data_IF_366650988336
#
_entry.id   IF_366650988336
#
_cell.length_a   1.000
_cell.length_b   1.000
_cell.length_c   1.000
_cell.angle_alpha   90.00
_cell.angle_beta   90.00
_cell.angle_gamma   90.00
#
_symmetry.space_group_name_H-M   'P 1'
#
loop_
_entity.id
_entity.type
_entity.pdbx_description
1 polymer ?
#
# COMPACT_ATOMS: atom_id res chain seq x y z
N UNK A 1 -35.76 3.37 3.20
CA UNK A 1 -35.04 2.02 4.10
C UNK A 1 -33.69 3.14 4.40
N UNK A 2 -32.98 3.85 5.78
CA UNK A 2 -32.51 4.66 5.63
C UNK A 2 -31.14 3.23 5.80
N UNK A 3 -30.23 3.30 4.51
CA UNK A 3 -29.03 2.37 4.97
C UNK A 3 -27.86 2.75 5.93
N UNK A 4 -27.94 1.40 6.48
CA UNK A 4 -26.99 1.64 7.59
C UNK A 4 -25.46 1.89 7.11
N UNK A 5 -24.78 2.73 7.62
CA UNK A 5 -23.37 2.99 7.47
C UNK A 5 -22.53 1.93 7.22
N UNK A 6 -22.93 0.57 8.00
CA UNK A 6 -22.26 -0.55 8.09
C UNK A 6 -23.00 -1.21 6.47
N UNK A 7 -23.74 -1.32 6.12
CA UNK A 7 -23.93 -1.85 4.22
C UNK A 7 -24.13 -1.48 3.58
N UNK A 8 -23.62 0.26 3.99
CA UNK A 8 -22.83 0.81 2.72
C UNK A 8 -21.21 0.93 2.36
N UNK A 9 -20.13 0.31 3.78
CA UNK A 9 -19.29 -0.30 3.86
C UNK A 9 -18.85 -1.22 2.91
N UNK A 10 -20.16 -2.22 3.62
CA UNK A 10 -20.11 -3.53 2.93
C UNK A 10 -20.18 -3.74 1.29
N UNK A 11 -21.06 -2.82 0.60
CA UNK A 11 -21.33 -2.41 -0.41
C UNK A 11 -19.60 -1.94 -1.15
N UNK A 12 -19.34 -1.02 -1.10
CA UNK A 12 -17.94 -0.24 -0.98
C UNK A 12 -16.86 -1.28 -1.49
N UNK A 13 -16.52 -2.46 -0.05
CA UNK A 13 -16.04 -3.14 -0.01
C UNK A 13 -15.90 -4.59 -1.05
N UNK A 14 -17.50 -4.74 -1.63
CA UNK A 14 -18.03 -5.49 -2.95
C UNK A 14 -17.31 -4.86 -4.10
N UNK A 15 -17.34 -3.42 -4.23
CA UNK A 15 -17.02 -2.23 -5.25
C UNK A 15 -15.39 -2.82 -5.75
N UNK A 16 -14.85 -2.53 -4.65
CA UNK A 16 -13.12 -2.25 -4.53
C UNK A 16 -13.02 -3.64 -4.83
N UNK A 17 -13.08 -4.88 -4.50
CA UNK A 17 -13.10 -6.01 -4.92
C UNK A 17 -12.99 -6.72 -6.13
N UNK A 18 -14.13 -5.77 -6.86
CA UNK A 18 -14.20 -5.77 -8.82
C UNK A 18 -13.53 -4.94 -9.32
N UNK A 19 -12.68 -3.46 -8.31
CA UNK A 19 -12.21 -2.81 -8.90
C UNK A 19 -10.58 -3.28 -9.87
N UNK A 20 -10.63 -2.80 -11.07
CA UNK A 20 -9.50 -3.08 -11.79
C UNK A 20 -7.86 -3.37 -10.83
N UNK A 21 -7.79 -2.12 -10.44
CA UNK A 21 -7.21 -1.42 -9.32
C UNK A 21 -6.37 -2.52 -8.15
N UNK A 22 -8.01 -3.34 -8.09
CA UNK A 22 -7.13 -4.42 -6.69
C UNK A 22 -7.57 -5.91 -7.27
N UNK A 23 -7.58 -6.07 -8.41
CA UNK A 23 -7.53 -7.42 -9.53
C UNK A 23 -6.23 -7.08 -9.70
N UNK A 24 -5.52 -6.41 -10.61
CA UNK A 24 -4.04 -6.12 -11.02
C UNK A 24 -3.19 -5.92 -10.00
N UNK A 25 -3.63 -5.84 -8.76
CA UNK A 25 -2.71 -6.34 -7.52
C UNK A 25 -2.43 -7.00 -7.38
N UNK A 26 -2.97 -8.22 -7.21
CA UNK A 26 -3.63 -9.48 -6.92
C UNK A 26 -3.34 -10.37 -7.42
N UNK A 27 -3.58 -10.32 -9.37
CA UNK A 27 -2.51 -10.48 -9.87
C UNK A 27 -1.39 -10.51 -10.16
N UNK A 28 -0.81 -9.05 -9.74
CA UNK A 28 0.83 -8.91 -10.33
C UNK A 28 1.54 -9.79 -8.79
N UNK A 29 0.44 -9.53 -7.55
CA UNK A 29 1.08 -10.50 -6.58
C UNK A 29 1.49 -12.04 -6.60
N UNK A 30 0.37 -12.49 -7.14
CA UNK A 30 0.73 -14.11 -7.37
C UNK A 30 1.58 -14.67 -8.52
N UNK A 31 2.01 -13.25 -9.55
CA UNK A 31 2.94 -13.31 -9.90
C UNK A 31 4.46 -13.47 -9.45
N UNK A 32 4.24 -12.80 -8.69
CA UNK A 32 5.55 -12.80 -8.06
C UNK A 32 5.52 -13.68 -6.21
N UNK A 33 4.76 -14.17 -6.37
CA UNK A 33 4.64 -15.67 -5.51
C UNK A 33 4.89 -16.98 -5.91
N UNK A 34 4.93 -16.94 -7.72
CA UNK A 34 5.40 -17.91 -8.35
C UNK A 34 7.00 -18.20 -8.33
N UNK A 35 7.66 -16.75 -7.99
CA UNK A 35 9.01 -16.28 -8.13
C UNK A 35 9.22 -16.42 -6.98
N UNK A 36 10.19 -17.61 -6.02
CA UNK A 36 10.46 -17.48 -4.55
C UNK A 36 11.59 -16.51 -3.90
N UNK A 37 12.45 -16.49 -5.27
CA UNK A 37 13.79 -15.11 -5.13
C UNK A 37 13.42 -13.73 -5.32
N UNK A 38 11.98 -13.58 -6.32
CA UNK A 38 11.83 -12.59 -5.99
C UNK A 38 10.84 -12.31 -4.84
N UNK A 39 10.30 -13.08 -4.33
CA UNK A 39 8.91 -12.58 -3.41
C UNK A 39 10.21 -12.80 -2.11
N UNK A 40 11.20 -13.43 -1.49
CA UNK A 40 12.05 -13.32 -0.58
C UNK A 40 13.13 -11.88 -0.62
N UNK A 41 13.57 -11.68 -1.92
CA UNK A 41 13.69 -9.90 -2.00
C UNK A 41 12.53 -8.65 -1.88
N UNK A 42 11.54 -8.60 -1.90
CA UNK A 42 10.28 -8.22 -2.02
C UNK A 42 9.96 -8.21 -0.21
N UNK A 43 10.28 -9.44 0.25
CA UNK A 43 9.54 -9.62 1.43
C UNK A 43 10.85 -9.13 2.54
N UNK A 44 11.94 -9.20 2.43
CA UNK A 44 13.35 -8.36 3.02
C UNK A 44 13.43 -6.95 3.07
N UNK A 45 12.97 -6.68 1.95
CA UNK A 45 13.01 -4.93 1.60
C UNK A 45 11.76 -4.33 2.43
N UNK A 46 10.73 -4.80 2.76
CA UNK A 46 9.49 -4.55 3.14
C UNK A 46 9.50 -5.00 4.76
N UNK A 47 10.21 -5.83 5.42
CA UNK A 47 10.95 -5.96 6.42
C UNK A 47 11.77 -4.76 7.02
N UNK A 48 13.00 -4.25 6.29
CA UNK A 48 13.44 -3.00 6.67
C UNK A 48 13.09 -2.11 6.56
N UNK A 49 12.08 -2.04 5.40
CA UNK A 49 10.92 -0.81 5.26
C UNK A 49 10.28 -0.34 7.03
N UNK A 50 9.92 -1.48 7.17
CA UNK A 50 8.88 -1.43 8.68
C UNK A 50 9.79 -1.12 9.98
N UNK A 51 10.49 -1.54 10.00
CA UNK A 51 11.77 -1.69 11.19
C UNK A 51 12.08 0.06 10.99
N UNK A 52 12.68 0.55 10.24
CA UNK A 52 13.10 1.93 9.85
C UNK A 52 11.40 2.87 10.28
N UNK A 53 10.35 2.82 9.48
CA UNK A 53 8.85 3.39 9.84
C UNK A 53 8.99 3.43 11.37
N UNK A 54 8.99 2.12 12.05
CA UNK A 54 8.37 1.98 12.99
C UNK A 54 9.94 2.98 14.15
N UNK A 55 10.99 2.98 13.86
CA UNK A 55 12.15 3.51 14.59
C UNK A 55 11.69 5.21 14.39
N UNK A 56 11.31 5.80 13.37
CA UNK A 56 11.07 6.64 13.05
C UNK A 56 9.60 7.12 13.42
N UNK A 57 8.70 6.46 14.00
CA UNK A 57 7.36 6.64 14.84
C UNK A 57 8.23 6.42 16.39
N UNK A 58 8.73 5.48 16.76
CA UNK A 58 9.03 5.54 18.07
C UNK A 58 10.25 6.71 18.84
N UNK A 59 11.17 7.06 17.97
CA UNK A 59 11.65 8.54 18.35
C UNK A 59 12.47 7.71 18.07
N UNK A 60 13.32 6.53 17.76
CA UNK A 60 14.29 6.64 17.30
C UNK A 60 15.72 6.51 16.37
N UNK A 61 16.59 6.58 16.83
CA UNK A 61 17.78 7.58 15.56
C UNK A 61 17.58 6.78 14.74
N UNK A 62 16.93 6.71 13.38
CA UNK A 62 17.34 6.22 11.90
C UNK A 62 18.39 7.07 11.46
N UNK A 63 19.43 6.62 10.59
CA UNK A 63 20.31 7.23 10.18
C UNK A 63 19.95 7.61 8.91
N UNK A 64 20.55 9.04 8.27
CA UNK A 64 20.40 8.82 6.98
C UNK A 64 20.79 7.38 5.89
N UNK A 65 22.04 7.28 6.20
CA UNK A 65 22.34 6.16 5.57
C UNK A 65 21.55 4.49 5.65
N UNK A 66 20.66 4.72 6.60
CA UNK A 66 19.62 2.88 6.78
C UNK A 66 18.79 3.91 5.46
N UNK A 67 18.42 5.11 5.14
CA UNK A 67 16.91 5.62 4.70
C UNK A 67 17.86 5.28 3.08
N UNK A 68 19.41 5.36 2.61
CA UNK A 68 20.04 5.96 1.80
C UNK A 68 19.95 4.08 1.12
N UNK A 69 20.33 3.59 1.96
CA UNK A 69 20.81 2.35 1.83
C UNK A 69 18.83 1.36 1.26
N UNK A 70 18.06 1.75 1.89
CA UNK A 70 16.52 1.60 1.82
C UNK A 70 16.15 1.89 0.44
N UNK A 71 16.55 3.39 0.03
CA UNK A 71 16.28 3.79 -1.27
C UNK A 71 17.16 3.08 -2.42
N UNK A 72 18.19 2.90 -2.11
CA UNK A 72 19.02 1.93 -3.33
C UNK A 72 18.51 0.60 -3.54
N UNK A 73 18.15 -0.36 -2.25
CA UNK A 73 17.76 -1.50 -2.29
C UNK A 73 16.04 -1.35 -3.23
N UNK A 74 15.32 -0.40 -2.95
CA UNK A 74 14.47 0.07 -3.80
C UNK A 74 14.51 -0.16 -5.36
N UNK A 75 15.32 0.90 -5.67
CA UNK A 75 15.72 0.89 -6.86
C UNK A 75 16.19 0.02 -7.85
N UNK A 76 17.49 -0.88 -7.17
CA UNK A 76 17.56 -2.28 -7.54
C UNK A 76 16.50 -3.51 -7.69
N UNK A 77 15.29 -3.52 -7.06
CA UNK A 77 14.12 -4.13 -7.05
C UNK A 77 13.50 -3.44 -7.79
N UNK A 78 13.59 -2.55 -8.26
CA UNK A 78 12.73 -1.65 -9.16
C UNK A 78 13.14 -1.89 -10.69
N UNK A 79 14.52 -2.13 -10.99
CA UNK A 79 14.87 -2.99 -12.03
C UNK A 79 14.37 -4.20 -12.36
N UNK A 80 13.44 -5.32 -11.78
CA UNK A 80 13.24 -6.21 -12.30
C UNK A 80 11.97 -6.00 -12.80
N UNK A 81 11.33 -6.45 -13.81
CA UNK A 81 9.89 -5.57 -14.67
C UNK A 81 8.73 -6.44 -13.76
N UNK A 82 9.02 -7.70 -12.84
CA UNK A 82 7.78 -8.13 -12.54
C UNK A 82 7.55 -7.30 -10.80
N UNK A 83 8.79 -7.43 -10.59
CA UNK A 83 8.49 -6.65 -9.25
C UNK A 83 8.06 -5.33 -9.30
N UNK A 84 8.94 -4.39 -10.28
CA UNK A 84 8.03 -2.92 -10.64
C UNK A 84 6.87 -2.81 -10.77
N UNK A 85 5.87 -3.95 -11.59
CA UNK A 85 4.61 -3.94 -12.24
C UNK A 85 4.26 -4.45 -10.57
N UNK A 86 4.35 -5.30 -9.35
CA UNK A 86 3.98 -5.69 -8.54
C UNK A 86 3.81 -4.21 -7.88
N UNK A 87 5.24 -3.41 -7.59
CA UNK A 87 4.78 -2.10 -6.73
C UNK A 87 3.86 -0.92 -7.73
N UNK A 88 3.68 -0.68 -8.75
CA UNK A 88 3.11 -0.10 -9.47
C UNK A 88 1.74 -0.41 -9.22
N UNK A 89 1.35 -1.68 -9.22
CA UNK A 89 -0.24 -1.81 -8.76
C UNK A 89 -0.56 -1.61 -7.73
N UNK A 90 0.60 -1.89 -6.79
CA UNK A 90 0.20 -1.75 -5.39
C UNK A 90 -0.39 -0.34 -4.94
N UNK A 91 0.89 0.48 -5.90
CA UNK A 91 0.65 1.94 -5.33
C UNK A 91 -0.65 2.41 -5.85
N UNK A 92 -1.11 2.05 -7.18
CA UNK A 92 -2.66 2.61 -7.94
C UNK A 92 -3.64 1.74 -7.11
N UNK A 93 -3.60 0.83 -6.33
CA UNK A 93 -4.53 0.31 -5.31
C UNK A 93 -4.43 1.09 -4.35
N UNK A 94 -3.22 1.41 -3.49
CA UNK A 94 -3.27 2.63 -2.26
C UNK A 94 -3.51 4.00 -2.54
N UNK A 95 -4.02 3.97 -3.97
CA UNK A 95 -4.22 5.64 -4.18
C UNK A 95 -5.71 5.54 -3.90
N UNK A 96 -6.03 4.91 -4.59
CA UNK A 96 -7.81 4.47 -4.67
C UNK A 96 -7.80 4.64 -3.25
N UNK A 97 -7.33 3.66 -2.53
CA UNK A 97 -8.29 3.42 -0.98
C UNK A 97 -8.25 5.11 -0.77
N UNK A 98 -7.34 5.57 -0.95
CA UNK A 98 -6.36 6.98 0.04
C UNK A 98 -7.61 7.85 -0.32
N UNK A 99 -7.85 7.90 -1.99
CA UNK A 99 -9.20 8.59 -2.50
C UNK A 99 -10.31 8.33 -1.76
N UNK A 100 -10.83 7.15 -1.68
CA UNK A 100 -11.92 6.92 -1.15
C UNK A 100 -11.72 7.13 0.35
N UNK A 101 -10.50 6.87 1.04
CA UNK A 101 -10.59 7.13 2.26
C UNK A 101 -10.93 8.85 2.93
N UNK A 102 -10.34 9.51 2.09
CA UNK A 102 -10.52 11.16 2.23
C UNK A 102 -12.08 11.47 1.42
N UNK A 103 -12.80 11.03 0.80
CA UNK A 103 -14.27 11.56 0.55
C UNK A 103 -15.07 11.29 1.66
N UNK A 104 -14.48 9.98 2.54
CA UNK A 104 -15.64 9.75 3.67
C UNK A 104 -15.03 10.62 4.47
N UNK A 105 -13.55 10.80 4.93
CA UNK A 105 -13.65 11.90 6.06
C UNK A 105 -13.73 13.01 5.68
N UNK A 106 -13.23 13.72 4.71
CA UNK A 106 -13.83 15.18 4.71
C UNK A 106 -14.65 15.98 4.99
N UNK A 107 -16.45 15.36 4.41
CA UNK A 107 -17.05 15.46 5.27
C UNK A 107 -17.19 15.84 6.44
N UNK A 108 -16.57 14.65 7.63
CA UNK A 108 -16.98 14.67 8.59
C UNK A 108 -16.01 15.78 8.88
N UNK A 109 -14.41 15.94 8.57
CA UNK A 109 -14.14 16.96 9.09
C UNK A 109 -14.77 18.35 9.10
N UNK A 110 -15.16 19.04 8.00
CA UNK A 110 -16.26 20.17 7.46
C UNK A 110 -16.92 20.27 8.90
N UNK A 111 -17.79 19.18 9.40
CA UNK A 111 -18.53 19.27 10.53
C UNK A 111 -18.10 19.46 11.67
N UNK A 112 -17.08 18.83 11.87
CA UNK A 112 -16.46 18.51 13.19
C UNK A 112 -15.72 19.91 13.31
N UNK A 113 -15.57 20.69 12.24
CA UNK A 113 -14.14 22.07 12.19
C UNK A 113 -15.28 23.46 12.49
N UNK A 114 -16.24 22.81 12.60
CA UNK A 114 -17.75 24.38 12.57
C UNK A 114 -17.46 24.37 14.21
#
# INVERSE_FOLDING_TARGET
MSANPYDKAHELARSILNHEAFKNYVQAKNKLEQRPDFRDKVLEFRNRQLVINRAQFTGEKVTEEEIRQLSTDFAKLYQEKDIAAFFEAEAKFIQLFNDIQEIIRRPLDQMLSK
#
